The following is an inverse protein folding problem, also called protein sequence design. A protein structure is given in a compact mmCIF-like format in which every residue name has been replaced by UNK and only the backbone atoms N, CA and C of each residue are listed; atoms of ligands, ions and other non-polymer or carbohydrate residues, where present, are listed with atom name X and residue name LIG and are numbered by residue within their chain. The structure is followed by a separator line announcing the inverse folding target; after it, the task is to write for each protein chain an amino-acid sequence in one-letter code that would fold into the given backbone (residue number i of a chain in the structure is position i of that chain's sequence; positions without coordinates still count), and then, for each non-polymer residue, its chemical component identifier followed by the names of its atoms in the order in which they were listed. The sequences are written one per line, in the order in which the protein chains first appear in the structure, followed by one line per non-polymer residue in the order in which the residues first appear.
data_IF_470424624192
#
_entry.id   IF_470424624192
#
_cell.length_a   1.000
_cell.length_b   1.000
_cell.length_c   1.000
_cell.angle_alpha   90.00
_cell.angle_beta   90.00
_cell.angle_gamma   90.00
#
_symmetry.space_group_name_H-M   'P 1'
#
loop_
_entity.id
_entity.type
_entity.pdbx_description
1 polymer ?
#
# COMPACT_ATOMS: atom_id res chain seq x y z
N UNK A 1 15.87 -8.69 18.47
CA UNK A 1 16.32 -7.67 17.07
C UNK A 1 15.44 -6.19 16.91
N UNK A 2 15.81 -5.08 17.14
CA UNK A 2 15.02 -4.07 17.34
C UNK A 2 14.19 -4.15 15.52
N UNK A 3 14.64 -4.19 14.89
CA UNK A 3 14.24 -4.39 12.93
C UNK A 3 13.14 -5.20 12.84
N UNK A 4 13.27 -6.53 13.20
CA UNK A 4 12.50 -8.02 13.35
C UNK A 4 11.37 -7.48 13.52
N UNK A 5 11.62 -6.67 15.23
CA UNK A 5 10.24 -6.31 15.66
C UNK A 5 9.55 -5.02 15.10
N UNK A 6 10.05 -3.94 14.60
CA UNK A 6 9.60 -3.00 13.45
C UNK A 6 8.57 -3.73 12.63
N UNK A 7 9.04 -4.82 11.71
CA UNK A 7 9.17 -5.41 10.79
C UNK A 7 7.77 -6.45 11.30
N UNK A 8 7.71 -6.72 12.41
CA UNK A 8 6.33 -7.67 12.35
C UNK A 8 5.37 -6.83 12.99
N UNK A 9 5.72 -5.56 13.91
CA UNK A 9 4.31 -4.63 13.71
C UNK A 9 3.94 -3.75 12.87
N UNK A 10 4.83 -3.55 11.57
CA UNK A 10 4.16 -2.63 10.14
C UNK A 10 3.43 -4.10 9.55
N UNK A 11 3.86 -5.35 9.56
CA UNK A 11 3.18 -6.33 8.84
C UNK A 11 1.98 -6.24 9.64
N UNK A 12 1.65 -6.74 10.64
CA UNK A 12 0.09 -6.97 11.67
C UNK A 12 -0.64 -5.85 11.55
N UNK A 13 -0.11 -4.96 11.33
CA UNK A 13 -0.97 -3.54 11.38
C UNK A 13 -1.68 -3.39 9.83
N UNK A 14 -0.66 -3.82 8.29
CA UNK A 14 -0.77 -3.77 7.17
C UNK A 14 -1.84 -4.52 6.82
N UNK A 15 -1.56 -5.78 7.50
CA UNK A 15 -2.28 -7.36 7.09
C UNK A 15 -3.60 -6.63 7.48
N UNK A 16 -4.03 -5.76 8.29
CA UNK A 16 -5.20 -5.69 9.08
C UNK A 16 -6.13 -4.89 7.98
N UNK A 17 -5.18 -4.19 7.31
CA UNK A 17 -5.49 -2.77 6.10
C UNK A 17 -5.86 -3.89 4.98
N UNK A 18 -5.21 -4.68 4.65
CA UNK A 18 -4.98 -5.50 3.59
C UNK A 18 -5.83 -6.41 3.75
N UNK A 19 -6.44 -6.90 4.70
CA UNK A 19 -7.78 -8.22 5.41
C UNK A 19 -9.55 -7.50 4.84
N UNK A 20 -9.14 -6.36 5.33
CA UNK A 20 -10.31 -5.02 5.42
C UNK A 20 -10.56 -4.69 3.18
N UNK A 21 -9.53 -4.34 2.87
CA UNK A 21 -9.43 -4.33 1.31
C UNK A 21 -10.17 -5.74 0.79
N UNK A 22 -9.61 -6.40 0.85
CA UNK A 22 -10.29 -7.59 0.28
C UNK A 22 -11.38 -8.28 1.01
N UNK A 23 -12.31 -7.54 1.89
CA UNK A 23 -13.59 -8.09 2.46
C UNK A 23 -14.39 -6.93 1.63
N UNK A 24 -13.72 -5.55 1.68
CA UNK A 24 -14.34 -4.44 0.48
C UNK A 24 -14.44 -5.03 -0.78
N UNK A 25 -13.78 -5.34 -1.24
CA UNK A 25 -13.75 -5.85 -2.54
C UNK A 25 -14.60 -7.14 -2.73
N UNK A 26 -14.55 -7.87 -1.87
CA UNK A 26 -15.39 -9.38 -1.98
C UNK A 26 -16.76 -8.93 -1.89
N UNK A 27 -17.10 -7.93 -1.41
CA UNK A 27 -18.50 -6.44 -1.39
C UNK A 27 -18.91 -6.10 -2.52
N UNK A 28 -18.14 -5.33 -3.07
CA UNK A 28 -18.59 -5.11 -4.27
C UNK A 28 -18.53 -5.77 -5.28
N UNK A 29 -18.48 -7.12 -5.16
CA UNK A 29 -19.11 -8.21 -6.34
C UNK A 29 -20.47 -8.26 -6.49
N UNK A 30 -21.35 -7.66 -7.67
CA UNK A 30 -22.72 -7.67 -7.83
C UNK A 30 -23.11 -9.45 -7.43
N UNK A 31 -24.34 -9.76 -7.00
CA UNK A 31 -24.80 -10.49 -6.66
C UNK A 31 -25.44 -11.55 -7.91
N UNK A 32 -25.38 -10.69 -9.02
CA UNK A 32 -26.04 -11.24 -10.32
C UNK A 32 -24.66 -12.12 -10.82
N UNK A 33 -23.42 -12.26 -10.56
CA UNK A 33 -22.07 -13.14 -10.77
C UNK A 33 -22.26 -14.28 -10.06
N UNK A 34 -22.88 -14.27 -9.10
CA UNK A 34 -23.23 -15.24 -8.27
C UNK A 34 -24.38 -16.04 -8.90
N UNK A 35 -25.84 -15.42 -9.16
CA UNK A 35 -27.18 -15.79 -9.59
C UNK A 35 -26.63 -16.66 -10.76
N UNK A 36 -25.56 -16.08 -11.92
CA UNK A 36 -25.46 -16.74 -13.33
C UNK A 36 -24.41 -17.74 -13.10
N UNK A 37 -23.75 -17.81 -11.93
CA UNK A 37 -22.40 -18.99 -11.93
C UNK A 37 -23.29 -20.53 -11.43
N UNK A 38 -24.99 -20.06 -10.64
CA UNK A 38 -26.02 -21.01 -10.12
C UNK A 38 -26.51 -21.73 -11.35
N UNK A 39 -26.99 -20.90 -12.02
CA UNK A 39 -27.77 -21.04 -13.08
C UNK A 39 -26.60 -21.54 -14.29
N UNK A 40 -25.71 -22.21 -14.17
CA UNK A 40 -24.79 -22.73 -14.99
C UNK A 40 -24.15 -24.06 -13.92
N UNK A 41 -25.09 -23.85 -12.98
CA UNK A 41 -24.52 -25.72 -12.09
C UNK A 41 -23.32 -25.15 -11.22
N UNK A 42 -22.76 -24.23 -11.60
CA UNK A 42 -21.46 -24.40 -10.16
C UNK A 42 -21.76 -24.35 -8.78
N UNK A 43 -20.87 -25.26 -8.38
CA UNK A 43 -21.50 -25.26 -6.76
C UNK A 43 -20.85 -23.64 -6.19
N UNK A 44 -20.44 -23.60 -4.86
CA UNK A 44 -20.26 -22.62 -4.28
C UNK A 44 -18.68 -22.30 -3.96
N UNK A 45 -17.94 -23.66 -4.12
CA UNK A 45 -16.78 -23.51 -4.23
C UNK A 45 -15.99 -23.16 -5.56
N UNK A 46 -16.56 -23.64 -6.19
CA UNK A 46 -16.16 -23.21 -7.66
C UNK A 46 -16.50 -22.00 -7.97
N UNK A 47 -17.80 -21.11 -7.39
CA UNK A 47 -18.32 -20.06 -8.07
C UNK A 47 -17.29 -19.00 -7.18
N UNK A 48 -16.96 -19.22 -5.76
CA UNK A 48 -15.52 -18.32 -5.01
C UNK A 48 -14.48 -18.54 -5.79
N UNK A 49 -13.70 -19.93 -6.25
CA UNK A 49 -12.77 -19.92 -6.39
C UNK A 49 -12.51 -19.25 -8.26
N UNK A 50 -13.38 -19.53 -9.24
CA UNK A 50 -13.40 -19.33 -10.71
C UNK A 50 -13.86 -17.85 -10.91
N UNK A 51 -14.70 -17.10 -10.15
CA UNK A 51 -15.49 -16.15 -10.30
C UNK A 51 -15.53 -15.06 -9.25
N UNK A 52 -16.23 -15.08 -8.22
CA UNK A 52 -15.96 -14.30 -6.93
C UNK A 52 -14.11 -13.83 -7.06
N UNK A 53 -13.67 -14.61 -6.49
CA UNK A 53 -11.80 -14.05 -5.75
C UNK A 53 -11.64 -13.19 -7.09
N UNK A 54 -11.35 -14.35 -8.13
CA UNK A 54 -10.54 -13.16 -9.37
C UNK A 54 -10.73 -11.75 -9.62
N UNK A 55 -11.74 -11.70 -9.59
CA UNK A 55 -12.81 -10.55 -9.63
C UNK A 55 -12.62 -9.37 -8.51
N UNK A 56 -12.66 -10.11 -7.30
CA UNK A 56 -12.67 -9.31 -6.08
C UNK A 56 -11.32 -8.99 -5.96
N UNK A 57 -9.93 -9.59 -6.17
CA UNK A 57 -8.71 -9.26 -5.84
C UNK A 57 -8.15 -8.45 -6.78
N UNK A 58 -8.89 -8.03 -7.80
CA UNK A 58 -8.93 -7.49 -9.10
C UNK A 58 -9.17 -6.10 -8.86
N UNK A 59 -10.30 -6.31 -7.89
CA UNK A 59 -11.38 -4.44 -7.52
C UNK A 59 -10.08 -3.80 -6.53
N UNK A 60 -9.52 -4.79 -5.50
CA UNK A 60 -8.66 -4.14 -4.74
C UNK A 60 -7.23 -3.90 -4.48
N UNK A 61 -6.60 -4.27 -6.16
CA UNK A 61 -5.58 -3.37 -6.55
C UNK A 61 -5.21 -1.91 -6.70
N UNK A 62 -6.52 -0.97 -6.76
CA UNK A 62 -6.02 0.15 -6.55
C UNK A 62 -5.54 0.86 -5.27
N UNK A 63 -6.83 0.19 -4.71
CA UNK A 63 -6.90 0.33 -2.57
C UNK A 63 -5.42 -0.15 -2.14
N UNK A 64 -4.75 -1.16 -2.92
CA UNK A 64 -3.58 -1.42 -2.18
C UNK A 64 -2.38 -1.12 -2.73
N UNK A 65 -2.24 -0.20 -3.62
CA UNK A 65 -1.22 0.38 -4.32
C UNK A 65 -1.08 1.45 -3.00
N UNK A 66 -2.58 2.29 -3.11
CA UNK A 66 -2.94 3.30 -2.14
C UNK A 66 -2.06 3.10 -0.68
N UNK A 67 -2.45 2.15 -0.46
CA UNK A 67 -1.96 1.79 1.43
C UNK A 67 -0.41 1.30 1.14
N UNK A 68 -0.41 1.15 0.14
CA UNK A 68 1.73 0.72 -0.35
C UNK A 68 2.52 2.13 -0.16
N UNK A 69 1.71 2.73 -1.16
CA UNK A 69 2.31 4.51 -0.85
C UNK A 69 2.36 5.00 0.43
N UNK A 70 0.97 4.72 1.43
CA UNK A 70 0.84 5.04 2.76
C UNK A 70 1.88 4.56 3.38
N UNK A 71 2.16 3.14 3.08
CA UNK A 71 2.92 2.66 4.02
C UNK A 71 4.46 2.40 4.24
N UNK A 72 4.81 3.39 2.98
CA UNK A 72 6.59 4.06 2.86
C UNK A 72 7.05 5.32 3.01
N UNK A 73 5.80 6.06 2.79
CA UNK A 73 5.46 7.28 4.18
C UNK A 73 5.38 7.06 5.69
N UNK A 74 5.18 5.89 6.26
CA UNK A 74 4.51 5.67 7.96
C UNK A 74 6.14 4.73 8.40
N UNK A 75 7.06 4.54 7.41
CA UNK A 75 8.16 3.85 7.17
C UNK A 75 9.12 4.69 8.00
N UNK A 76 8.43 6.39 8.60
CA UNK A 76 9.65 7.60 9.03
C UNK A 76 9.31 7.26 10.45
N UNK A 77 7.86 6.57 10.55
CA UNK A 77 7.54 6.99 11.91
C UNK A 77 8.39 5.38 12.96
N UNK A 78 9.13 4.62 12.05
CA UNK A 78 9.85 3.59 12.66
C UNK A 78 11.27 4.52 13.29
N UNK A 79 11.61 5.85 12.91
CA UNK A 79 12.66 6.59 13.73
C UNK A 79 12.06 6.54 15.34
N UNK A 80 10.95 7.30 15.43
CA UNK A 80 10.62 7.20 17.10
C UNK A 80 11.19 5.83 17.86
N UNK A 81 11.14 4.78 17.65
CA UNK A 81 11.75 3.48 18.41
C UNK A 81 12.92 3.61 17.83
N UNK A 82 13.92 4.25 17.48
CA UNK A 82 15.67 4.05 17.26
C UNK A 82 16.05 3.44 16.09
N UNK A 83 15.22 3.32 15.00
CA UNK A 83 15.88 2.60 13.82
C UNK A 83 16.46 3.83 13.09
N UNK A 84 17.10 3.35 12.12
CA UNK A 84 17.58 4.28 11.45
C UNK A 84 16.84 4.28 9.97
N UNK A 85 16.48 5.03 9.41
CA UNK A 85 15.46 4.95 8.19
C UNK A 85 16.21 6.52 7.28
N UNK A 86 15.85 6.92 6.52
CA UNK A 86 16.25 7.91 5.22
C UNK A 86 15.89 9.54 6.56
N UNK A 87 14.91 9.71 7.41
CA UNK A 87 14.49 10.44 8.28
C UNK A 87 15.62 10.34 9.16
N UNK A 88 15.78 9.41 9.84
CA UNK A 88 16.73 9.21 11.23
C UNK A 88 17.80 9.54 10.68
N UNK A 89 18.64 9.09 9.50
CA UNK A 89 20.19 9.22 8.90
C UNK A 89 20.44 10.65 8.42
N UNK A 90 19.33 11.47 8.29
CA UNK A 90 19.22 12.64 7.97
C UNK A 90 19.44 13.61 9.29
N UNK A 91 18.34 13.10 10.52
CA UNK A 91 18.95 13.66 11.63
C UNK A 91 20.28 14.03 12.47
N UNK A 92 20.75 12.52 12.32
CA UNK A 92 22.24 11.93 12.56
C UNK A 92 22.77 12.81 11.68
N UNK A 93 23.04 13.24 10.53
CA UNK A 93 23.94 13.89 10.16
C UNK A 93 23.48 15.57 10.55
N UNK A 94 22.50 15.85 10.87
CA UNK A 94 22.18 17.17 11.31
C UNK A 94 22.51 17.92 12.60
N UNK A 95 22.97 16.81 13.43
CA UNK A 95 23.37 16.69 14.49
C UNK A 95 25.16 16.79 14.90
N UNK A 96 25.71 16.96 13.71
CA UNK A 96 27.08 17.21 13.32
C UNK A 96 26.97 19.07 13.25
N UNK A 97 28.00 19.41 14.07
CA UNK A 97 28.95 20.65 14.35
C UNK A 97 28.59 21.11 12.78
N UNK A 98 29.27 20.66 11.54
CA UNK A 98 29.70 20.46 10.65
C UNK A 98 28.89 21.22 9.42
N UNK A 99 27.16 20.34 9.97
CA UNK A 99 26.05 20.57 9.43
C UNK A 99 25.04 21.30 9.72
N UNK A 100 25.64 22.57 10.66
CA UNK A 100 25.18 23.71 11.15
C UNK A 100 24.38 24.46 10.05
N UNK A 101 22.77 24.58 9.92
CA UNK A 101 22.02 25.28 8.87
C UNK A 101 21.84 24.72 7.71
N UNK A 102 22.25 23.47 7.43
CA UNK A 102 21.50 22.57 6.50
C UNK A 102 20.22 21.56 6.88
N UNK A 103 19.53 22.12 7.81
CA UNK A 103 18.47 21.35 8.07
C UNK A 103 17.31 21.67 6.78
N UNK A 104 17.02 22.55 6.53
CA UNK A 104 15.94 22.96 5.57
C UNK A 104 16.53 22.08 4.26
N UNK A 105 17.12 22.44 3.70
CA UNK A 105 18.22 21.81 2.51
C UNK A 105 18.06 20.26 2.65
N UNK A 106 18.11 20.05 3.74
CA UNK A 106 17.69 18.35 3.78
C UNK A 106 16.20 18.11 4.03
N UNK A 107 15.43 18.48 4.57
CA UNK A 107 14.12 18.12 4.83
C UNK A 107 13.63 18.19 3.57
N UNK A 108 13.92 19.26 2.86
CA UNK A 108 13.24 19.80 1.44
C UNK A 108 13.75 18.59 0.39
N UNK A 109 15.09 18.21 0.45
CA UNK A 109 15.66 17.17 -0.33
C UNK A 109 14.80 15.75 -0.24
N UNK A 110 14.82 15.55 0.83
CA UNK A 110 13.65 14.34 1.45
C UNK A 110 12.40 14.24 1.31
N UNK A 111 11.86 15.02 1.08
CA UNK A 111 10.02 15.73 0.97
C UNK A 111 10.42 15.58 -0.74
N UNK A 112 11.33 15.64 -1.22
CA UNK A 112 11.66 16.05 -2.80
C UNK A 112 11.65 14.39 -3.49
N UNK A 113 12.91 13.69 -2.89
CA UNK A 113 12.37 12.34 -2.88
C UNK A 113 11.41 11.37 -2.72
N UNK A 114 10.71 11.20 -1.26
CA UNK A 114 9.29 11.20 -1.05
C UNK A 114 8.24 11.30 -2.13
N UNK A 115 8.39 12.89 -2.35
CA UNK A 115 7.29 13.00 -3.73
C UNK A 115 7.30 12.46 -4.87
N UNK A 116 9.31 12.05 -5.55
CA UNK A 116 9.26 11.63 -6.57
C UNK A 116 8.62 10.20 -6.89
N UNK A 117 9.22 9.17 -5.32
CA UNK A 117 8.65 8.00 -5.01
C UNK A 117 7.40 7.82 -5.52
N UNK A 118 6.24 8.62 -4.83
CA UNK A 118 5.48 8.41 -4.53
C UNK A 118 4.39 8.91 -5.90
N UNK A 119 5.03 9.99 -6.40
CA UNK A 119 4.42 9.82 -7.71
C UNK A 119 4.65 8.96 -8.86
N UNK A 120 5.59 8.90 -8.88
CA UNK A 120 5.81 7.13 -9.97
C UNK A 120 5.46 6.33 -9.49
N UNK A 121 4.49 5.85 -8.48
CA UNK A 121 4.04 4.69 -7.60
C UNK A 121 2.22 5.02 -8.16
N UNK A 122 2.02 6.33 -8.26
CA UNK A 122 0.62 6.80 -8.37
C UNK A 122 0.62 7.18 -9.78
N UNK A 123 1.40 7.39 -10.72
CA UNK A 123 1.31 6.88 -12.00
C UNK A 123 1.57 5.88 -12.67
N UNK A 124 2.08 4.68 -12.03
CA UNK A 124 2.27 3.23 -12.15
C UNK A 124 0.51 2.75 -11.78
N UNK A 125 0.22 3.14 -10.63
CA UNK A 125 -0.87 2.81 -10.37
C UNK A 125 -1.74 3.11 -11.76
N UNK A 126 -1.82 4.22 -11.53
CA UNK A 126 -3.09 5.07 -12.80
C UNK A 126 -3.28 3.75 -14.10
N UNK A 127 -1.65 3.76 -14.55
CA UNK A 127 -1.51 2.88 -15.69
C UNK A 127 -2.14 1.47 -15.75
N UNK A 128 -1.85 0.87 -14.32
CA UNK A 128 -2.64 -0.52 -14.09
C UNK A 128 -3.90 -0.21 -14.26
N UNK A 129 -4.41 0.51 -13.51
CA UNK A 129 -6.09 0.80 -13.50
C UNK A 129 -6.49 1.08 -14.63
N UNK A 130 -6.05 1.93 -15.53
CA UNK A 130 -6.37 2.04 -16.91
C UNK A 130 -6.62 -0.10 -17.29
N UNK A 131 -5.35 -0.11 -17.20
CA UNK A 131 -5.09 -1.28 -18.21
C UNK A 131 -5.72 -2.89 -17.57
N UNK A 132 -6.24 -2.45 -16.21
CA UNK A 132 -7.46 -3.87 -15.99
C UNK A 132 -8.91 -3.22 -15.65
N UNK A 133 -9.18 -2.13 -16.09
CA UNK A 133 -10.33 -1.50 -16.93
C UNK A 133 -11.10 -1.41 -15.23
N UNK A 134 -10.48 -0.80 -14.67
CA UNK A 134 -10.83 -0.70 -12.92
C UNK A 134 -11.45 0.72 -12.74
N UNK A 135 -11.16 1.95 -13.64
CA UNK A 135 -10.97 2.95 -13.35
C UNK A 135 -11.59 3.86 -14.11
N UNK A 136 -12.86 3.00 -14.58
CA UNK A 136 -14.20 3.77 -15.54
C UNK A 136 -15.14 3.21 -14.23
N UNK A 137 -15.48 4.30 -13.34
CA UNK A 137 -17.07 4.13 -11.99
C UNK A 137 -18.23 5.04 -13.00
#
# INVERSE_FOLDING_TARGET
DRVARAMGGITLFSAAYVAENVRGGLQAIPTGQIEASQALGLNGAQTNLYIVLPQALRSVIPANVGLFISLLKDTTLVTIIGLLEVLGISRAILAQPDSFGAQMEAYVFIAAVFFVLCYAMSQASYRLERALGVGER
#
